data_IF_810947754613
#
_entry.id   IF_810947754613
#
_cell.length_a   1.000
_cell.length_b   1.000
_cell.length_c   1.000
_cell.angle_alpha   90.00
_cell.angle_beta   90.00
_cell.angle_gamma   90.00
#
_symmetry.space_group_name_H-M   'P 1'
#
loop_
_entity.id
_entity.type
_entity.pdbx_description
1 polymer ?
#
# COMPACT_ATOMS: atom_id res chain seq x y z
N UNK A 1 8.11 2.83 13.62
CA UNK A 1 7.01 3.04 12.66
C UNK A 1 6.43 2.53 11.60
N UNK A 2 7.38 1.94 11.12
CA UNK A 2 6.32 0.80 9.82
C UNK A 2 5.70 -0.70 10.70
N UNK A 3 6.47 -0.73 11.96
CA UNK A 3 5.87 -2.15 12.72
C UNK A 3 4.56 -2.08 12.94
N UNK A 4 3.79 -1.10 13.54
CA UNK A 4 3.02 -0.91 13.37
C UNK A 4 1.31 -0.54 12.21
N UNK A 5 2.09 -0.09 11.15
CA UNK A 5 1.50 -0.31 9.69
C UNK A 5 1.49 -2.01 9.24
N UNK A 6 2.40 -2.74 9.52
CA UNK A 6 2.48 -4.36 9.70
C UNK A 6 1.16 -4.82 10.27
N UNK A 7 1.33 -4.94 11.31
CA UNK A 7 0.58 -5.55 12.18
C UNK A 7 -0.87 -5.23 12.30
N UNK A 8 -1.02 -4.12 12.06
CA UNK A 8 -2.82 -3.83 11.43
C UNK A 8 -2.87 -4.22 9.84
N UNK A 9 -2.14 -4.36 9.13
CA UNK A 9 -2.73 -5.39 7.54
C UNK A 9 -2.24 -6.64 7.96
N UNK A 10 -1.30 -7.06 8.65
CA UNK A 10 -1.04 -7.91 8.85
C UNK A 10 -3.10 -8.82 9.67
N UNK A 11 -3.55 -8.35 10.58
CA UNK A 11 -4.60 -8.38 11.28
C UNK A 11 -6.27 -8.14 10.38
N UNK A 12 -5.84 -7.46 10.11
CA UNK A 12 -7.08 -6.65 9.05
C UNK A 12 -6.84 -7.08 7.41
N UNK A 13 -6.14 -7.96 6.97
CA UNK A 13 -5.84 -8.30 5.65
C UNK A 13 -4.96 -9.55 5.36
N UNK A 14 -5.45 -10.76 5.91
CA UNK A 14 -4.18 -11.95 6.14
C UNK A 14 -4.00 -12.41 4.87
N UNK A 15 -4.41 -12.64 4.06
CA UNK A 15 -4.28 -12.38 2.42
C UNK A 15 -3.39 -11.90 1.45
N UNK A 16 -2.99 -10.09 2.27
CA UNK A 16 -1.92 -9.27 1.26
C UNK A 16 -0.18 -9.42 1.78
N UNK A 17 0.08 -9.51 0.94
CA UNK A 17 1.60 -9.67 0.90
C UNK A 17 2.29 -8.67 0.95
N UNK A 18 3.07 -8.88 2.26
CA UNK A 18 3.95 -7.09 2.79
C UNK A 18 5.18 -7.29 2.59
N UNK A 19 6.11 -6.36 1.80
CA UNK A 19 7.48 -6.76 1.34
C UNK A 19 8.25 -5.32 1.93
N UNK A 20 9.30 -5.14 1.91
CA UNK A 20 10.23 -4.25 2.26
C UNK A 20 11.48 -4.19 1.42
N UNK A 21 11.25 -2.96 0.78
CA UNK A 21 12.95 -2.83 0.23
C UNK A 21 13.74 -2.06 0.89
N UNK A 22 13.67 -1.27 2.10
CA UNK A 22 14.17 -0.55 3.22
C UNK A 22 12.92 -0.43 4.02
N UNK A 23 13.68 0.13 5.26
CA UNK A 23 12.60 0.51 6.36
C UNK A 23 12.45 1.82 5.96
N UNK A 24 12.41 2.60 4.77
CA UNK A 24 11.11 3.79 4.81
C UNK A 24 10.04 3.27 3.67
N UNK A 25 10.59 2.00 3.10
CA UNK A 25 9.41 1.80 1.46
C UNK A 25 8.90 0.55 2.26
N UNK A 26 7.29 0.24 1.99
CA UNK A 26 6.49 -0.60 2.60
C UNK A 26 6.02 -0.98 0.89
N UNK A 27 6.09 -2.17 0.62
CA UNK A 27 5.37 -2.69 -0.69
C UNK A 27 3.94 -3.72 -0.40
N UNK A 28 2.83 -3.48 -0.59
CA UNK A 28 1.54 -4.31 -0.35
C UNK A 28 1.02 -4.70 -1.62
N UNK A 29 1.05 -6.02 -1.96
CA UNK A 29 -0.06 -6.57 -2.86
C UNK A 29 -1.41 -7.35 -1.89
N UNK A 30 -2.25 -6.78 -2.77
CA UNK A 30 -3.51 -7.45 -1.95
C UNK A 30 -4.26 -8.48 -3.13
N UNK A 31 -4.26 -9.46 -3.02
CA UNK A 31 -4.73 -10.16 -4.50
C UNK A 31 -6.04 -10.09 -4.71
N UNK A 32 -6.41 -10.22 -5.91
CA UNK A 32 -7.98 -9.81 -6.48
C UNK A 32 -8.37 -8.01 -6.22
N UNK A 33 -7.04 -7.31 -5.82
CA UNK A 33 -7.53 -6.00 -5.82
C UNK A 33 -6.62 -5.71 -7.08
N UNK A 34 -6.90 -4.76 -8.15
CA UNK A 34 -5.98 -4.52 -9.39
C UNK A 34 -5.06 -2.95 -8.15
N UNK A 35 -3.81 -2.81 -8.33
CA UNK A 35 -2.89 -2.08 -7.71
C UNK A 35 -3.29 -0.34 -8.31
N UNK A 36 -3.63 -0.42 -9.24
CA UNK A 36 -3.96 1.16 -9.46
C UNK A 36 -5.76 1.35 -9.36
N UNK A 37 -6.37 0.71 -9.05
CA UNK A 37 -7.69 0.86 -8.55
C UNK A 37 -7.12 1.08 -6.89
N UNK A 38 -6.53 0.53 -6.24
CA UNK A 38 -6.08 0.49 -4.80
C UNK A 38 -5.78 2.14 -4.89
N UNK A 39 -4.65 2.13 -5.50
CA UNK A 39 -4.01 3.56 -5.22
C UNK A 39 -4.88 4.86 -5.87
N UNK A 40 -5.61 5.12 -6.46
CA UNK A 40 -6.68 5.42 -7.00
C UNK A 40 -8.16 6.16 -5.93
N UNK A 41 -8.52 4.93 -4.90
CA UNK A 41 -8.93 4.81 -4.24
C UNK A 41 -8.33 4.93 -2.91
N UNK A 42 -7.24 4.93 -2.25
CA UNK A 42 -6.73 5.36 -1.01
C UNK A 42 -6.51 6.72 -1.42
N UNK A 43 -6.22 7.60 -2.85
CA UNK A 43 -5.70 9.10 -3.02
C UNK A 43 -7.39 9.60 -2.52
N UNK A 44 -8.80 8.79 -3.01
CA UNK A 44 -9.42 9.34 -2.90
C UNK A 44 -9.90 9.63 -0.95
N UNK A 45 -9.61 8.61 -0.75
CA UNK A 45 -9.54 8.81 1.01
C UNK A 45 -8.44 9.62 1.35
N UNK A 46 -7.60 10.53 1.13
CA UNK A 46 -6.79 11.15 1.34
C UNK A 46 -5.13 10.38 2.17
N UNK A 47 -4.78 9.39 1.34
CA UNK A 47 -3.45 8.61 1.53
C UNK A 47 -3.05 8.56 0.03
N UNK A 48 -1.86 9.32 -0.14
CA UNK A 48 -1.06 8.92 -1.51
C UNK A 48 -0.39 8.16 -1.35
N UNK A 49 -0.16 7.01 -2.43
CA UNK A 49 0.49 5.91 -2.40
C UNK A 49 1.00 5.86 -3.93
N UNK A 50 1.93 5.02 -4.39
CA UNK A 50 2.35 4.75 -5.88
C UNK A 50 2.32 3.62 -6.09
N UNK A 51 2.07 3.08 -7.25
CA UNK A 51 1.98 1.81 -7.82
C UNK A 51 3.00 1.99 -9.35
N UNK A 52 3.54 0.78 -9.50
CA UNK A 52 3.93 0.69 -11.06
C UNK A 52 5.82 0.29 -10.88
N UNK A 53 6.14 -0.02 -12.09
CA UNK A 53 7.48 0.33 -12.25
C UNK A 53 7.71 1.75 -12.64
N UNK A 54 8.49 2.60 -11.54
CA UNK A 54 9.11 3.60 -11.72
C UNK A 54 10.00 3.99 -12.73
N UNK A 55 10.65 2.74 -13.48
CA UNK A 55 11.99 3.17 -14.55
C UNK A 55 11.34 2.03 -15.82
N UNK A 56 10.41 1.61 -15.70
CA UNK A 56 10.38 0.49 -16.94
C UNK A 56 9.23 0.88 -18.01
N UNK A 57 8.94 1.94 -18.62
CA UNK A 57 8.33 2.36 -19.47
C UNK A 57 8.09 1.72 -20.59
N UNK A 58 8.71 0.52 -20.80
CA UNK A 58 9.53 0.56 -22.15
C UNK A 58 8.96 -1.40 -22.15
N UNK A 59 8.14 -1.89 -20.96
CA UNK A 59 8.24 -3.29 -21.20
C UNK A 59 6.83 -3.72 -20.81
N UNK A 60 5.94 -4.54 -21.06
CA UNK A 60 4.65 -5.02 -20.69
C UNK A 60 4.47 -5.01 -19.08
N UNK A 61 4.13 -4.77 -18.22
CA UNK A 61 3.98 -4.48 -16.98
C UNK A 61 3.49 -6.04 -16.59
N UNK A 62 4.51 -6.24 -15.59
CA UNK A 62 3.54 -7.68 -14.69
C UNK A 62 2.39 -7.09 -13.64
N UNK A 63 1.07 -7.75 -14.13
CA UNK A 63 0.34 -7.62 -13.50
C UNK A 63 0.24 -7.61 -12.27
N UNK A 64 1.47 -7.85 -11.32
CA UNK A 64 0.86 -8.15 -9.86
C UNK A 64 1.93 -7.01 -9.53
N UNK A 65 2.25 -5.83 -9.47
CA UNK A 65 3.37 -4.21 -9.34
C UNK A 65 2.21 -3.78 -7.73
N UNK A 66 3.01 -4.19 -6.49
CA UNK A 66 2.58 -3.54 -5.39
C UNK A 66 2.72 -2.50 -5.36
N UNK A 67 1.41 -2.00 -4.57
CA UNK A 67 1.57 -0.68 -3.90
C UNK A 67 2.44 -0.12 -3.17
N UNK A 68 3.19 0.80 -3.44
CA UNK A 68 4.55 1.43 -2.75
C UNK A 68 4.41 1.96 -2.00
N UNK A 69 4.20 2.59 -0.38
CA UNK A 69 4.22 3.60 0.60
C UNK A 69 5.80 3.98 0.92
N UNK A 70 6.02 5.29 0.82
CA UNK A 70 6.95 5.66 1.02
C UNK A 70 7.02 6.76 2.13
N UNK A 71 7.72 6.44 3.55
CA UNK A 71 7.83 7.11 4.30
C UNK A 71 8.74 8.73 3.95
N UNK A 72 8.51 9.61 4.83
CA UNK A 72 9.33 10.69 4.18
C UNK A 72 10.21 11.25 5.77
N UNK A 73 10.75 12.20 5.74
CA UNK A 73 11.63 12.73 7.45
C UNK A 73 10.03 12.95 8.23
N UNK A 74 9.48 13.35 7.84
CA UNK A 74 8.26 14.59 8.64
C UNK A 74 7.16 13.53 8.40
N UNK A 75 6.69 12.18 8.09
CA UNK A 75 6.09 11.43 8.44
C UNK A 75 6.10 10.60 10.08
N UNK A 76 4.81 10.31 10.41
CA UNK A 76 4.75 10.30 11.76
C UNK A 76 4.17 9.35 12.14
N UNK A 77 4.07 8.74 13.53
CA UNK A 77 3.57 7.42 13.73
C UNK A 77 1.80 7.28 13.43
N UNK A 78 1.34 8.84 14.38
CA UNK A 78 0.12 8.80 14.24
C UNK A 78 -0.64 8.70 12.30
N UNK A 79 0.51 9.22 11.80
CA UNK A 79 -0.27 9.72 10.19
C UNK A 79 0.03 8.18 9.35
N UNK A 80 0.87 7.23 10.18
CA UNK A 80 0.70 5.67 9.84
C UNK A 80 -0.20 4.71 10.59
N UNK A 81 -0.20 4.97 11.41
CA UNK A 81 -1.40 4.23 11.86
C UNK A 81 -3.18 4.85 10.99
N UNK A 82 -3.04 6.33 10.87
CA UNK A 82 -4.51 6.21 10.13
C UNK A 82 -4.18 5.72 8.57
N UNK A 83 -3.33 6.16 8.26
CA UNK A 83 -2.78 5.12 6.39
C UNK A 83 -3.27 3.90 6.67
N UNK A 84 -2.94 3.01 7.99
CA UNK A 84 -2.99 1.59 8.09
C UNK A 84 -4.98 1.35 8.17
N UNK A 85 -5.45 2.24 8.51
CA UNK A 85 -7.04 2.23 8.65
C UNK A 85 -7.51 2.55 8.02
N UNK A 86 -7.03 3.21 7.19
CA UNK A 86 -7.63 3.88 5.75
C UNK A 86 -7.33 2.45 4.43
N UNK A 87 -6.35 2.30 4.56
CA UNK A 87 -6.03 1.18 3.63
C UNK A 87 -6.75 0.00 3.79
N UNK A 88 -6.46 -0.42 5.03
CA UNK A 88 -7.48 -1.79 5.41
C UNK A 88 -9.19 -1.43 5.13
N UNK A 89 -9.61 -0.31 5.38
CA UNK A 89 -10.87 0.06 5.09
C UNK A 89 -10.83 -0.24 3.61
N UNK A 90 -10.44 0.53 2.99
CA UNK A 90 -10.65 1.17 1.53
C UNK A 90 -10.05 -0.28 0.69
N UNK A 91 -9.40 -1.22 0.97
CA UNK A 91 -9.22 -2.89 0.38
C UNK A 91 -10.32 -3.59 0.63
N UNK A 92 -10.88 -3.85 2.07
CA UNK A 92 -11.77 -4.19 2.36
C UNK A 92 -12.82 -3.81 1.85
N UNK A 93 -13.26 -2.45 1.20
CA UNK A 93 -14.22 -1.97 0.34
C UNK A 93 -14.36 -2.62 -1.36
N UNK A 94 -12.81 -2.82 -1.54
CA UNK A 94 -12.82 -3.09 -3.09
C UNK A 94 -12.62 -4.75 -3.01
N UNK A 95 -12.69 -5.49 -1.94
CA UNK A 95 -13.06 -7.08 -1.97
C UNK A 95 -14.43 -7.67 -1.94
N UNK A 96 -15.31 -6.75 -1.81
CA UNK A 96 -16.96 -7.03 -1.52
C UNK A 96 -17.75 -6.69 -2.93
#
# INVERSE_FOLDING_TARGET
MSAGFREELAYSLPEAEITYSNPHIINVSVPGILPELLVLALERNGVLVSAGPACNSNKPELPETPVRISLGRFTTEDEMRKAAKIFCSTAKNLLK
#
